data_IF_462827574783
#
_entry.id   IF_462827574783
#
_cell.length_a   1.000
_cell.length_b   1.000
_cell.length_c   1.000
_cell.angle_alpha   90.00
_cell.angle_beta   90.00
_cell.angle_gamma   90.00
#
_symmetry.space_group_name_H-M   'P 1'
#
loop_
_entity.id
_entity.type
_entity.pdbx_description
1 polymer ?
#
# COMPACT_ATOMS: atom_id res chain seq x y z
N UNK A 1 -5.28 -2.05 29.18
CA UNK A 1 -5.64 -0.97 28.38
C UNK A 1 -4.55 0.08 28.44
N UNK A 2 -3.50 0.35 27.44
CA UNK A 2 -2.38 1.56 27.43
C UNK A 2 -2.79 2.84 27.45
N UNK A 3 -3.74 2.98 28.15
CA UNK A 3 -3.92 4.36 28.00
C UNK A 3 -2.92 5.65 29.09
N UNK A 4 -2.31 6.14 28.73
CA UNK A 4 -1.45 7.49 29.33
C UNK A 4 0.20 6.76 29.33
N UNK A 5 0.60 6.20 28.46
CA UNK A 5 2.56 5.71 28.55
C UNK A 5 2.70 6.51 26.60
N UNK A 6 1.59 7.32 26.35
CA UNK A 6 1.63 7.96 24.75
C UNK A 6 2.83 9.43 25.05
N UNK A 7 2.30 10.04 25.72
CA UNK A 7 3.60 11.36 26.37
C UNK A 7 4.82 11.35 26.61
N UNK A 8 5.15 9.64 27.12
CA UNK A 8 6.37 9.38 27.17
C UNK A 8 7.16 9.58 25.93
N UNK A 9 8.73 9.77 26.34
CA UNK A 9 9.68 9.97 24.86
C UNK A 9 9.66 8.67 23.88
N UNK A 10 9.65 7.87 24.79
CA UNK A 10 9.82 6.36 24.32
C UNK A 10 7.90 5.61 23.68
N UNK A 11 6.67 6.53 23.67
CA UNK A 11 5.37 6.58 23.42
C UNK A 11 5.45 7.18 22.12
N UNK A 12 6.23 8.30 22.11
CA UNK A 12 6.00 9.52 21.22
C UNK A 12 6.80 8.71 19.68
N UNK A 13 7.99 7.98 20.40
CA UNK A 13 8.73 7.16 19.12
C UNK A 13 8.25 6.49 18.61
N UNK A 14 7.58 5.00 19.76
CA UNK A 14 6.83 4.20 19.22
C UNK A 14 5.58 4.51 18.24
N UNK A 15 4.96 5.79 18.32
CA UNK A 15 3.97 6.19 17.46
C UNK A 15 4.48 6.72 15.80
N UNK A 16 5.08 7.85 16.28
CA UNK A 16 6.18 7.97 14.96
C UNK A 16 6.64 6.94 14.11
N UNK A 17 6.77 5.51 14.81
CA UNK A 17 7.55 4.68 14.00
C UNK A 17 6.20 3.94 13.47
N UNK A 18 5.40 3.60 14.27
CA UNK A 18 3.92 3.02 13.77
C UNK A 18 3.03 3.90 12.55
N UNK A 19 3.37 5.14 12.32
CA UNK A 19 2.71 6.08 11.58
C UNK A 19 3.62 5.79 10.59
N UNK A 20 4.97 6.04 10.60
CA UNK A 20 5.56 5.46 9.48
C UNK A 20 5.50 4.00 8.36
N UNK A 21 5.35 3.35 9.51
CA UNK A 21 5.51 1.67 9.11
C UNK A 21 3.95 1.86 8.02
N UNK A 22 2.73 2.43 8.57
CA UNK A 22 1.60 2.41 8.22
C UNK A 22 1.57 2.83 6.86
N UNK A 23 2.43 4.44 6.69
CA UNK A 23 2.31 5.37 5.69
C UNK A 23 3.04 4.28 4.86
N UNK A 24 4.21 3.53 4.55
CA UNK A 24 4.60 2.83 3.45
C UNK A 24 3.84 1.84 3.52
N UNK A 25 2.99 1.09 4.23
CA UNK A 25 2.23 -0.06 3.55
C UNK A 25 1.05 0.80 2.69
N UNK A 26 0.86 1.94 3.07
CA UNK A 26 -0.62 2.34 2.30
C UNK A 26 0.02 2.76 0.99
N UNK A 27 1.49 3.08 0.54
CA UNK A 27 2.15 3.35 -0.82
C UNK A 27 1.83 2.01 -1.30
N UNK A 28 2.62 0.89 -0.88
CA UNK A 28 2.59 -0.23 -1.32
C UNK A 28 1.09 -1.15 -1.76
N UNK A 29 0.16 -0.71 -1.08
CA UNK A 29 -1.58 -0.57 -1.63
C UNK A 29 -1.83 -0.27 -2.13
N UNK A 30 -1.51 0.78 -2.50
CA UNK A 30 -1.97 1.91 -3.63
C UNK A 30 -1.66 1.57 -5.11
N UNK A 31 -0.22 0.93 -4.70
CA UNK A 31 0.51 0.65 -5.86
C UNK A 31 0.28 -0.65 -6.67
N UNK A 32 -0.21 -1.49 -5.91
CA UNK A 32 -0.74 -3.10 -6.07
C UNK A 32 -1.97 -2.90 -6.48
N UNK A 33 -3.34 -2.23 -6.09
CA UNK A 33 -4.19 -2.19 -6.50
C UNK A 33 -4.20 -1.19 -7.68
N UNK A 34 -3.65 -0.56 -8.06
CA UNK A 34 -3.49 0.43 -9.14
C UNK A 34 -3.07 -0.79 -10.43
N UNK A 35 -1.76 -1.76 -10.09
CA UNK A 35 -1.61 -2.55 -10.90
C UNK A 35 -2.56 -3.33 -11.79
N UNK A 36 -3.44 -4.16 -10.44
CA UNK A 36 -4.94 -4.60 -10.92
C UNK A 36 -5.63 -3.98 -11.75
N UNK A 37 -6.17 -3.10 -11.36
CA UNK A 37 -6.43 -2.17 -12.16
C UNK A 37 -5.92 -1.72 -13.68
N UNK A 38 -4.53 -1.40 -13.97
CA UNK A 38 -3.92 -1.75 -15.07
C UNK A 38 -3.97 -2.72 -16.11
N UNK A 39 -3.55 -4.12 -15.29
CA UNK A 39 -4.02 -5.21 -15.74
C UNK A 39 -5.33 -5.34 -16.34
N UNK A 40 -6.35 -4.94 -15.73
CA UNK A 40 -7.87 -5.23 -15.87
C UNK A 40 -8.36 -4.45 -17.16
N UNK A 41 -7.68 -2.91 -16.64
CA UNK A 41 -7.89 -2.21 -18.05
C UNK A 41 -7.58 -2.56 -19.58
N UNK A 42 -5.72 -3.25 -19.83
CA UNK A 42 -5.05 -3.57 -20.63
C UNK A 42 -6.04 -4.92 -21.48
N UNK A 43 -6.30 -5.64 -20.32
CA UNK A 43 -7.31 -6.87 -20.84
C UNK A 43 -8.79 -6.28 -21.28
N UNK A 44 -9.13 -5.63 -20.86
CA UNK A 44 -10.74 -5.02 -21.87
C UNK A 44 -10.35 -4.16 -22.94
N UNK A 45 -9.26 -3.20 -23.06
CA UNK A 45 -9.22 -3.07 -24.44
C UNK A 45 -8.42 -3.63 -25.50
N UNK A 46 -8.01 -4.91 -24.59
CA UNK A 46 -8.02 -6.15 -26.04
C UNK A 46 -9.18 -6.58 -26.28
N UNK A 47 -9.95 -7.19 -25.23
CA UNK A 47 -11.01 -7.91 -25.43
C UNK A 47 -11.77 -6.82 -26.05
N UNK A 48 -12.27 -5.61 -26.31
CA UNK A 48 -12.88 -4.76 -27.11
C UNK A 48 -12.40 -4.99 -28.81
N UNK A 49 -10.94 -4.87 -29.02
CA UNK A 49 -10.45 -4.76 -29.86
C UNK A 49 -10.17 -6.47 -30.49
N UNK A 50 -10.66 -7.23 -29.88
CA UNK A 50 -10.73 -8.87 -30.67
C UNK A 50 -12.01 -8.82 -31.28
N UNK A 51 -13.17 -7.76 -30.98
CA UNK A 51 -14.01 -7.69 -31.16
C UNK A 51 -14.69 -6.88 -33.02
N UNK A 52 -13.48 -6.40 -33.04
CA UNK A 52 -13.54 -5.21 -33.86
C UNK A 52 -11.83 -5.69 -34.67
N UNK A 53 -12.38 -6.61 -35.65
CA UNK A 53 -10.94 -6.75 -36.19
C UNK A 53 -10.64 -5.72 -37.55
N UNK A 54 -11.15 -4.56 -37.06
CA UNK A 54 -10.76 -3.41 -38.41
C UNK A 54 -9.69 -2.54 -37.18
N UNK A 55 -9.69 -2.94 -36.47
CA UNK A 55 -8.93 -2.49 -35.03
C UNK A 55 -7.42 -2.81 -34.89
N UNK A 56 -6.52 -2.34 -35.58
CA UNK A 56 -4.77 -3.11 -35.68
C UNK A 56 -4.52 -2.91 -33.91
N UNK A 57 -4.78 -1.69 -33.84
CA UNK A 57 -4.28 -1.31 -31.95
C UNK A 57 -5.25 -0.52 -31.63
N UNK A 58 -4.89 -0.23 -30.35
CA UNK A 58 -5.45 0.89 -29.32
C UNK A 58 -4.02 1.33 -28.33
N UNK A 59 -3.77 2.97 -28.37
CA UNK A 59 -2.99 3.55 -27.67
C UNK A 59 -3.49 4.07 -27.08
N UNK A 60 -2.85 4.33 -25.99
CA UNK A 60 -3.01 5.38 -24.97
C UNK A 60 -3.31 6.94 -25.33
N UNK A 61 -4.38 7.99 -24.85
CA UNK A 61 -4.26 9.30 -25.67
C UNK A 61 -3.62 10.32 -25.27
N UNK A 62 -2.65 9.78 -23.84
CA UNK A 62 -1.43 10.81 -23.53
C UNK A 62 -0.05 10.61 -24.46
N UNK A 63 0.05 9.48 -25.10
CA UNK A 63 0.76 8.92 -25.99
C UNK A 63 0.81 9.84 -27.54
N UNK A 64 -0.82 11.15 -27.41
CA UNK A 64 -1.23 11.34 -28.75
C UNK A 64 -1.12 12.61 -28.99
N UNK A 65 -0.53 13.57 -29.19
CA UNK A 65 -0.67 15.19 -29.32
C UNK A 65 -1.63 15.20 -30.15
N UNK A 66 -2.19 14.54 -31.00
CA UNK A 66 -4.28 14.89 -31.57
C UNK A 66 -4.36 13.74 -32.01
N UNK A 67 -5.76 13.34 -31.74
CA UNK A 67 -6.64 12.35 -32.70
C UNK A 67 -8.21 12.55 -33.40
N UNK A 68 -8.73 11.85 -34.10
CA UNK A 68 -9.67 12.17 -34.31
C UNK A 68 -10.75 11.85 -33.23
N UNK A 69 -11.99 12.68 -33.07
CA UNK A 69 -12.76 12.27 -31.25
C UNK A 69 -13.11 11.01 -31.75
N UNK A 70 -13.52 10.28 -32.99
CA UNK A 70 -14.83 9.45 -33.82
C UNK A 70 -13.47 8.29 -33.39
N UNK A 71 -12.30 8.36 -33.15
CA UNK A 71 -11.59 7.03 -33.00
C UNK A 71 -11.27 7.04 -31.87
N UNK A 72 -11.76 7.74 -30.64
CA UNK A 72 -11.80 7.61 -29.28
C UNK A 72 -12.57 6.08 -28.83
N UNK A 73 -11.83 5.54 -28.63
CA UNK A 73 -12.87 4.15 -28.03
C UNK A 73 -12.79 4.02 -26.54
N UNK A 74 -12.52 5.04 -25.57
CA UNK A 74 -12.11 5.05 -24.30
C UNK A 74 -13.65 4.66 -23.39
N UNK A 75 -15.13 5.15 -23.98
CA UNK A 75 -16.39 4.53 -23.41
C UNK A 75 -16.43 3.24 -24.00
N UNK A 76 -16.17 2.57 -25.02
CA UNK A 76 -16.35 1.18 -25.27
C UNK A 76 -14.99 0.27 -24.75
N UNK A 77 -14.06 0.68 -24.53
CA UNK A 77 -13.40 -0.12 -23.23
C UNK A 77 -13.66 0.17 -22.22
N UNK A 78 -14.18 1.28 -21.78
CA UNK A 78 -15.30 0.95 -20.40
C UNK A 78 -15.98 0.06 -19.78
N UNK A 79 -16.88 -0.03 -21.27
CA UNK A 79 -17.95 -0.58 -20.81
C UNK A 79 -17.42 -2.46 -20.86
N UNK A 80 -16.60 -2.88 -21.69
CA UNK A 80 -15.57 -4.01 -21.56
C UNK A 80 -15.38 -4.36 -20.09
N UNK A 81 -14.52 -2.83 -19.34
CA UNK A 81 -14.14 -3.01 -18.03
C UNK A 81 -15.00 -3.51 -16.79
N UNK A 82 -16.76 -2.65 -17.18
CA UNK A 82 -17.33 -2.69 -16.32
C UNK A 82 -17.92 -4.25 -16.09
N UNK A 83 -17.23 -4.87 -16.94
CA UNK A 83 -17.74 -6.19 -17.02
C UNK A 83 -17.15 -7.39 -15.94
N UNK A 84 -15.71 -6.74 -15.98
CA UNK A 84 -15.01 -7.28 -14.79
C UNK A 84 -14.67 -7.32 -13.76
N UNK A 85 -14.49 -8.29 -12.91
CA UNK A 85 -14.46 -7.88 -11.61
C UNK A 85 -13.08 -8.31 -11.12
N UNK A 86 -12.16 -7.40 -10.53
CA UNK A 86 -10.82 -7.38 -10.21
C UNK A 86 -10.83 -8.22 -9.06
N UNK A 87 -9.37 -8.86 -8.80
CA UNK A 87 -9.21 -9.28 -7.82
C UNK A 87 -8.14 -8.80 -7.12
N UNK A 88 -7.95 -8.18 -5.97
CA UNK A 88 -7.57 -7.80 -5.24
C UNK A 88 -6.54 -8.59 -4.04
N UNK A 89 -5.26 -8.30 -3.79
CA UNK A 89 -4.40 -9.20 -2.97
C UNK A 89 -5.28 -8.65 -1.45
N UNK A 90 -4.86 -9.38 -0.21
CA UNK A 90 -5.17 -9.22 1.04
C UNK A 90 -4.69 -7.92 1.62
N UNK A 91 -5.15 -7.27 2.44
CA UNK A 91 -4.94 -6.39 3.32
C UNK A 91 -3.54 -7.18 4.39
N UNK A 92 -2.48 -5.98 4.14
CA UNK A 92 -1.60 -6.80 5.22
C UNK A 92 -2.43 -5.84 6.57
N UNK A 93 -1.97 -6.57 8.07
CA UNK A 93 -2.24 -5.99 8.89
C UNK A 93 -1.10 -5.67 9.51
N UNK A 94 -1.19 -4.44 10.20
CA UNK A 94 0.01 -4.02 11.08
C UNK A 94 -0.06 -4.36 12.44
N UNK A 95 0.93 -5.12 12.84
CA UNK A 95 0.80 -5.32 14.66
C UNK A 95 1.83 -4.58 15.32
N UNK A 96 1.73 -4.06 16.23
CA UNK A 96 2.47 -2.95 17.08
C UNK A 96 2.97 -4.35 18.09
N UNK A 97 3.98 -4.42 18.25
CA UNK A 97 4.24 -5.32 19.51
C UNK A 97 4.62 -4.00 20.54
N UNK A 98 4.33 -4.65 21.40
CA UNK A 98 4.55 -4.05 22.85
C UNK A 98 6.10 -3.88 23.42
N UNK A 99 6.70 -3.08 23.59
CA UNK A 99 8.34 -2.58 23.76
C UNK A 99 8.55 -3.62 25.26
N UNK A 100 9.34 -4.96 24.96
CA UNK A 100 9.49 -5.36 26.58
C UNK A 100 9.49 -4.04 27.97
N UNK A 101 9.28 -4.75 29.35
CA UNK A 101 8.96 -3.98 29.90
C UNK A 101 10.69 -3.52 30.71
N UNK A 102 10.99 -2.76 30.72
CA UNK A 102 12.25 -2.58 31.83
C UNK A 102 12.84 -3.25 32.91
N UNK A 103 13.83 -4.15 32.58
CA UNK A 103 14.54 -4.69 33.66
C UNK A 103 14.30 -4.16 34.95
N UNK A 104 13.97 -4.84 35.72
CA UNK A 104 13.76 -4.25 37.15
C UNK A 104 15.44 -3.85 37.45
N UNK A 105 16.33 -2.75 37.71
CA UNK A 105 17.81 -2.71 38.16
C UNK A 105 18.01 -3.44 39.00
N UNK A 106 18.78 -4.04 38.88
CA UNK A 106 19.47 -5.22 40.01
C UNK A 106 20.30 -3.88 41.09
N UNK A 107 20.18 -4.35 42.47
CA UNK A 107 19.93 -3.44 43.79
C UNK A 107 21.90 -3.81 43.93
N UNK A 108 22.51 -2.33 43.56
CA UNK A 108 23.90 -2.50 43.73
C UNK A 108 24.15 -3.30 44.78
N UNK A 109 25.64 -4.07 44.93
CA UNK A 109 25.76 -4.93 45.77
C UNK A 109 26.73 -4.09 46.61
N UNK A 110 26.57 -3.52 47.97
CA UNK A 110 27.02 -2.86 49.13
C UNK A 110 28.75 -3.46 48.58
N UNK A 111 29.70 -2.57 48.78
CA UNK A 111 31.27 -3.49 48.68
C UNK A 111 31.69 -3.38 50.14
N UNK A 112 31.94 -4.71 50.54
CA UNK A 112 32.57 -5.24 51.34
C UNK A 112 33.88 -4.54 52.20
N UNK A 113 34.03 -4.07 53.41
CA UNK A 113 34.70 -3.30 54.20
C UNK A 113 36.31 -4.17 54.39
N UNK A 114 37.06 -3.90 54.00
CA UNK A 114 38.42 -5.03 54.22
C UNK A 114 39.05 -5.13 55.61
N UNK A 115 38.76 -6.04 56.06
CA UNK A 115 39.32 -6.45 57.59
C UNK A 115 40.63 -7.32 56.69
N UNK A 116 41.92 -6.75 57.45
CA UNK A 116 43.25 -7.04 58.31
C UNK A 116 43.97 -8.56 57.31
#
# INVERSE_FOLDING_TARGET
>A
MYRGRENTPEGQNAIMQGQAALQQQMVVERNAVIAVLQQELLAAAEAWRKKNPKIQMVVSKNLLLASDPKMDVTAAVMQEMNRRIPKFPDLPTVTVNRPAPAQPARPAAKPAQPTK
#
